data_IF_258220286577
#
_entry.id   IF_258220286577
#
_cell.length_a   1.000
_cell.length_b   1.000
_cell.length_c   1.000
_cell.angle_alpha   90.00
_cell.angle_beta   90.00
_cell.angle_gamma   90.00
#
_symmetry.space_group_name_H-M   'P 1'
#
loop_
_entity.id
_entity.type
_entity.pdbx_description
1 polymer ?
#
# COMPACT_ATOMS: atom_id res chain seq x y z
N UNK A 1 2.40 -20.80 -25.19
CA UNK A 1 3.10 -21.40 -23.85
C UNK A 1 4.40 -22.06 -23.99
N UNK A 2 4.54 -23.18 -24.77
CA UNK A 2 5.73 -24.02 -25.04
C UNK A 2 6.87 -23.49 -25.85
N UNK A 3 6.74 -21.95 -26.65
CA UNK A 3 7.88 -21.97 -26.90
C UNK A 3 8.45 -20.50 -25.61
N UNK A 4 7.82 -20.07 -24.87
CA UNK A 4 8.52 -19.59 -23.80
C UNK A 4 9.49 -20.12 -22.37
N UNK A 5 8.71 -21.60 -22.34
CA UNK A 5 9.29 -22.41 -21.52
C UNK A 5 10.99 -23.22 -22.48
N UNK A 6 11.03 -22.86 -23.90
CA UNK A 6 12.39 -22.92 -24.33
C UNK A 6 13.08 -22.73 -24.61
N UNK A 7 12.60 -20.78 -24.51
CA UNK A 7 13.71 -20.06 -24.90
C UNK A 7 14.48 -20.01 -23.75
N UNK A 8 13.63 -20.21 -22.13
CA UNK A 8 14.04 -20.26 -20.91
C UNK A 8 14.89 -21.10 -20.60
N UNK A 9 14.92 -22.69 -21.37
CA UNK A 9 15.95 -23.17 -20.52
C UNK A 9 17.23 -23.41 -21.49
N UNK A 10 16.90 -22.80 -22.50
CA UNK A 10 18.20 -22.30 -23.82
C UNK A 10 18.63 -21.28 -23.00
N UNK A 11 18.22 -19.95 -22.33
CA UNK A 11 19.13 -19.16 -21.69
C UNK A 11 19.64 -19.80 -20.76
N UNK A 12 18.73 -20.60 -19.78
CA UNK A 12 19.68 -21.31 -18.50
C UNK A 12 20.59 -21.97 -18.93
N UNK A 13 20.81 -22.80 -19.75
CA UNK A 13 21.63 -23.73 -20.25
C UNK A 13 23.09 -22.81 -20.77
N UNK A 14 22.38 -22.02 -21.73
CA UNK A 14 23.90 -20.99 -21.93
C UNK A 14 24.03 -20.04 -21.04
N UNK A 15 23.62 -19.48 -19.81
CA UNK A 15 24.10 -19.20 -18.61
C UNK A 15 24.42 -20.01 -17.94
N UNK A 16 24.62 -20.97 -17.46
CA UNK A 16 25.18 -22.07 -16.83
C UNK A 16 26.66 -22.84 -17.51
N UNK A 17 26.80 -22.66 -18.80
CA UNK A 17 27.81 -22.78 -19.64
C UNK A 17 28.93 -21.77 -19.52
N UNK A 18 28.04 -20.20 -19.31
CA UNK A 18 28.87 -19.25 -19.25
C UNK A 18 29.79 -19.48 -17.97
N UNK A 19 28.70 -19.77 -17.02
CA UNK A 19 29.50 -19.77 -15.49
C UNK A 19 30.54 -20.88 -15.72
N UNK A 20 30.03 -21.78 -15.78
CA UNK A 20 31.37 -23.13 -16.00
C UNK A 20 31.95 -22.45 -16.58
N UNK A 21 32.38 -22.31 -17.84
CA UNK A 21 33.23 -21.79 -18.56
C UNK A 21 34.21 -20.85 -17.74
N UNK A 22 33.47 -19.89 -17.56
CA UNK A 22 34.46 -18.72 -17.12
C UNK A 22 34.91 -19.27 -15.54
N UNK A 23 34.16 -20.27 -14.80
CA UNK A 23 35.19 -20.37 -13.48
C UNK A 23 36.24 -21.46 -14.09
N UNK A 24 36.15 -22.02 -14.74
CA UNK A 24 37.12 -22.87 -15.81
C UNK A 24 38.43 -21.79 -16.15
N UNK A 25 38.12 -21.11 -16.95
CA UNK A 25 39.13 -20.05 -17.09
C UNK A 25 39.69 -19.15 -15.84
N UNK A 26 39.31 -19.27 -15.31
CA UNK A 26 39.58 -18.34 -14.07
C UNK A 26 40.33 -19.30 -13.13
N UNK A 27 40.27 -20.64 -12.96
CA UNK A 27 41.10 -21.52 -12.31
C UNK A 27 42.35 -21.69 -12.66
N UNK A 28 42.01 -22.04 -14.69
CA UNK A 28 43.16 -22.47 -15.35
C UNK A 28 44.36 -20.95 -15.62
N UNK A 29 43.86 -19.94 -15.34
CA UNK A 29 44.65 -18.66 -15.25
C UNK A 29 45.35 -18.01 -14.16
N UNK A 30 44.55 -18.83 -12.91
CA UNK A 30 45.40 -18.47 -11.39
C UNK A 30 46.52 -20.16 -11.08
N UNK A 31 46.16 -20.69 -12.10
CA UNK A 31 47.14 -22.12 -11.53
C UNK A 31 48.14 -21.99 -12.55
N UNK A 32 48.51 -21.22 -14.02
CA UNK A 32 49.21 -20.61 -14.70
C UNK A 32 50.15 -19.73 -14.17
N UNK A 33 49.80 -18.83 -12.91
CA UNK A 33 50.09 -17.37 -12.92
C UNK A 33 50.95 -18.17 -11.53
N UNK A 34 50.96 -19.54 -10.98
CA UNK A 34 51.27 -19.76 -9.83
C UNK A 34 53.40 -20.08 -9.80
N UNK A 35 53.66 -19.47 -10.92
CA UNK A 35 55.10 -19.54 -11.16
C UNK A 35 55.50 -17.90 -10.94
N UNK A 36 54.65 -16.85 -10.98
CA UNK A 36 54.73 -15.63 -10.85
C UNK A 36 53.94 -15.01 -10.07
N UNK A 37 54.11 -14.43 -8.69
CA UNK A 37 53.70 -14.47 -7.53
C UNK A 37 53.09 -12.95 -7.60
N UNK A 38 53.75 -12.24 -8.10
CA UNK A 38 53.08 -10.40 -8.42
C UNK A 38 51.72 -10.90 -9.26
N UNK A 39 52.14 -11.27 -10.28
CA UNK A 39 50.75 -11.33 -10.85
C UNK A 39 49.54 -11.91 -10.34
N UNK A 40 49.85 -13.06 -9.57
CA UNK A 40 48.66 -13.51 -8.59
C UNK A 40 48.31 -12.60 -8.21
N UNK A 41 48.76 -11.70 -7.24
CA UNK A 41 47.93 -10.88 -6.03
C UNK A 41 47.72 -9.96 -6.95
N UNK A 42 47.89 -9.30 -8.35
CA UNK A 42 47.52 -8.39 -9.28
C UNK A 42 45.57 -8.82 -9.07
N UNK A 43 45.93 -9.85 -9.46
CA UNK A 43 44.72 -10.57 -10.71
C UNK A 43 43.53 -10.50 -9.13
N UNK A 44 44.44 -11.38 -7.96
CA UNK A 44 43.44 -11.49 -7.10
C UNK A 44 42.62 -10.03 -6.25
N UNK A 45 43.73 -8.41 -6.13
CA UNK A 45 43.19 -7.43 -6.06
C UNK A 45 42.32 -6.90 -6.89
N UNK A 46 42.47 -7.08 -8.03
CA UNK A 46 41.54 -6.67 -9.44
C UNK A 46 40.12 -7.69 -9.62
N UNK A 47 40.33 -8.40 -8.79
CA UNK A 47 38.97 -9.65 -8.84
C UNK A 47 38.26 -9.14 -7.87
N UNK A 48 39.08 -8.88 -6.46
CA UNK A 48 37.88 -8.24 -5.62
C UNK A 48 37.56 -7.05 -5.56
N UNK A 49 38.41 -6.47 -6.21
CA UNK A 49 38.18 -4.46 -6.24
C UNK A 49 36.91 -4.89 -7.36
N UNK A 50 36.73 -5.48 -8.74
CA UNK A 50 35.64 -5.99 -9.16
C UNK A 50 34.12 -6.37 -8.73
N UNK A 51 34.52 -7.45 -7.94
CA UNK A 51 33.34 -7.78 -6.65
C UNK A 51 33.06 -6.97 -5.46
N UNK A 52 34.03 -6.28 -5.14
CA UNK A 52 33.51 -5.45 -4.40
C UNK A 52 32.42 -4.25 -5.05
N UNK A 53 32.98 -3.52 -6.22
CA UNK A 53 31.88 -2.28 -6.77
C UNK A 53 30.63 -3.39 -7.06
N UNK A 54 31.19 -4.27 -7.43
CA UNK A 54 29.52 -4.91 -8.43
C UNK A 54 28.71 -5.41 -7.09
N UNK A 55 29.13 -5.64 -6.03
CA UNK A 55 28.45 -6.13 -4.36
C UNK A 55 27.51 -4.97 -4.04
N UNK A 56 28.53 -3.60 -3.96
CA UNK A 56 28.07 -2.41 -3.84
C UNK A 56 27.23 -1.38 -4.57
N UNK A 57 27.45 -2.13 -6.21
CA UNK A 57 26.33 -1.59 -6.78
C UNK A 57 25.11 -2.14 -6.50
N UNK A 58 25.17 -3.67 -6.48
CA UNK A 58 23.58 -4.30 -6.20
C UNK A 58 23.02 -3.98 -4.90
N UNK A 59 24.26 -3.79 -3.90
CA UNK A 59 23.45 -3.36 -2.27
C UNK A 59 22.61 -2.24 -2.93
N UNK A 60 23.67 -0.84 -3.11
CA UNK A 60 22.91 0.54 -3.80
C UNK A 60 21.66 1.13 -4.21
N UNK A 61 21.77 -0.65 -4.94
CA UNK A 61 20.21 -0.36 -6.39
C UNK A 61 19.35 -0.75 -5.20
N UNK A 62 19.27 -2.19 -4.83
CA UNK A 62 18.55 -2.53 -3.76
C UNK A 62 17.88 -1.59 -2.74
N UNK A 63 18.60 -0.91 -2.20
CA UNK A 63 18.16 0.42 -1.01
C UNK A 63 17.78 1.06 -1.75
N UNK A 64 18.08 1.92 -3.01
CA UNK A 64 17.21 2.79 -3.93
C UNK A 64 16.06 2.22 -3.82
N UNK A 65 15.54 1.11 -4.94
CA UNK A 65 14.16 0.38 -4.86
C UNK A 65 13.78 0.45 -3.82
N UNK A 66 13.83 -0.14 -2.83
CA UNK A 66 13.46 -0.33 -1.47
C UNK A 66 12.58 1.27 -0.95
N UNK A 67 13.57 2.27 -0.83
CA UNK A 67 13.38 4.01 -0.67
C UNK A 67 12.20 4.37 -1.15
N UNK A 68 12.19 3.94 -2.69
CA UNK A 68 11.37 4.53 -3.55
C UNK A 68 10.09 4.01 -3.20
N UNK A 69 9.73 2.49 -2.92
CA UNK A 69 8.55 2.01 -2.99
C UNK A 69 8.05 2.54 -1.67
N UNK A 70 9.03 2.51 -0.56
CA UNK A 70 8.31 3.57 0.56
C UNK A 70 8.32 4.36 0.64
N UNK A 71 8.62 5.44 -0.59
CA UNK A 71 8.37 6.72 -0.65
C UNK A 71 7.07 6.92 -1.04
N UNK A 72 7.06 5.89 -2.01
CA UNK A 72 5.50 5.89 -2.74
C UNK A 72 4.40 5.24 -1.97
N UNK A 73 4.96 4.38 -0.87
CA UNK A 73 3.36 3.65 -0.33
C UNK A 73 3.41 4.99 1.02
N UNK A 74 3.81 5.77 1.34
CA UNK A 74 3.89 6.75 2.15
C UNK A 74 3.38 8.06 1.48
N UNK A 75 3.52 8.28 0.25
CA UNK A 75 2.51 9.40 -0.76
C UNK A 75 1.12 8.78 -0.55
N UNK A 76 0.84 7.32 -0.83
CA UNK A 76 0.15 6.73 -1.32
C UNK A 76 -1.21 6.98 0.42
N UNK A 77 -0.41 6.71 1.51
CA UNK A 77 -1.20 6.78 2.46
C UNK A 77 -1.41 8.12 3.09
N UNK A 78 -0.77 8.86 2.32
CA UNK A 78 -0.75 10.43 2.57
C UNK A 78 -2.31 10.78 2.06
N UNK A 79 -2.60 10.22 0.64
CA UNK A 79 -3.30 10.82 -0.30
C UNK A 79 -4.78 10.14 0.18
N UNK A 80 -4.57 8.93 0.52
CA UNK A 80 -6.19 8.16 1.60
C UNK A 80 -6.04 8.64 2.56
N UNK A 81 -5.42 9.22 3.40
CA UNK A 81 -5.77 9.44 4.85
C UNK A 81 -6.10 11.02 4.47
N UNK A 82 -5.81 12.11 3.37
CA UNK A 82 -6.67 13.34 3.04
C UNK A 82 -8.13 13.29 2.53
N UNK A 83 -8.29 12.02 1.59
CA UNK A 83 -9.50 11.60 0.93
C UNK A 83 -10.19 11.31 2.45
N UNK A 84 -9.94 10.34 3.30
CA UNK A 84 -10.75 10.19 4.39
C UNK A 84 -10.98 11.00 5.34
N UNK A 85 -10.19 12.18 5.41
CA UNK A 85 -10.36 13.46 6.59
C UNK A 85 -11.42 14.55 5.68
N UNK A 86 -11.05 14.54 4.58
CA UNK A 86 -12.25 15.83 3.62
C UNK A 86 -13.43 14.75 3.46
N UNK A 87 -13.83 13.70 3.27
CA UNK A 87 -14.59 13.21 4.00
C UNK A 87 -15.44 13.48 4.86
N UNK A 88 -15.08 13.23 6.16
CA UNK A 88 -15.50 12.80 7.41
C UNK A 88 -15.87 14.52 7.77
N UNK A 89 -14.76 15.72 7.29
CA UNK A 89 -15.24 16.80 7.59
C UNK A 89 -16.28 17.47 6.39
N UNK A 90 -16.33 17.27 5.44
CA UNK A 90 -18.03 17.11 4.74
C UNK A 90 -19.17 16.77 5.15
N UNK A 91 -19.16 15.65 6.28
CA UNK A 91 -20.04 14.90 6.45
C UNK A 91 -20.62 15.47 8.21
N UNK A 92 -19.46 15.74 8.97
CA UNK A 92 -19.56 16.58 10.08
C UNK A 92 -20.53 18.22 9.79
N UNK A 93 -19.46 19.11 8.51
CA UNK A 93 -20.34 19.75 8.39
C UNK A 93 -21.65 19.64 7.78
N UNK A 94 -22.47 18.62 6.78
CA UNK A 94 -23.75 18.36 6.54
C UNK A 94 -24.49 17.86 7.99
N UNK A 95 -24.19 17.43 8.98
CA UNK A 95 -24.64 17.35 10.18
C UNK A 95 -25.20 18.15 11.20
N UNK A 96 -23.93 18.65 11.19
CA UNK A 96 -24.52 20.01 11.72
C UNK A 96 -25.34 21.46 11.46
N UNK A 97 -24.76 21.57 10.17
CA UNK A 97 -25.85 22.43 9.44
C UNK A 97 -27.87 22.01 9.16
N UNK A 98 -27.30 20.99 9.95
CA UNK A 98 -29.56 20.33 9.90
C UNK A 98 -30.42 20.75 8.50
N UNK A 99 -29.90 21.70 7.63
CA UNK A 99 -30.76 21.97 6.62
C UNK A 99 -29.75 21.53 5.06
N UNK A 100 -29.57 20.42 4.40
CA UNK A 100 -28.96 19.76 3.66
C UNK A 100 -29.53 20.18 2.32
N UNK A 101 -28.01 21.38 1.57
CA UNK A 101 -28.61 21.80 0.13
C UNK A 101 -27.89 21.33 -1.12
N UNK A 102 -28.54 20.92 -2.05
CA UNK A 102 -28.05 20.46 -3.42
C UNK A 102 -26.63 21.04 -3.83
N UNK A 103 -25.65 21.89 -3.20
CA UNK A 103 -24.70 22.09 -3.17
C UNK A 103 -23.63 20.72 -2.53
N UNK A 104 -24.24 20.52 -1.50
CA UNK A 104 -23.16 20.09 -0.15
C UNK A 104 -23.71 18.21 -0.86
N UNK A 105 -25.04 18.17 -1.37
CA UNK A 105 -25.12 16.75 -1.94
C UNK A 105 -24.66 16.60 -3.30
N UNK A 106 -23.93 17.91 -4.16
CA UNK A 106 -22.84 18.00 -5.29
C UNK A 106 -21.79 17.46 -4.97
N UNK A 107 -21.31 18.00 -3.74
CA UNK A 107 -19.74 17.53 -3.18
C UNK A 107 -19.79 16.08 -2.35
N UNK A 108 -20.40 16.03 -1.76
CA UNK A 108 -20.77 14.23 -1.50
C UNK A 108 -20.63 13.32 -2.94
N UNK A 109 -21.06 13.99 -3.64
CA UNK A 109 -20.62 12.95 -4.94
C UNK A 109 -19.62 12.73 -5.46
N UNK A 110 -19.01 14.34 -5.55
CA UNK A 110 -17.05 14.20 -5.63
C UNK A 110 -16.67 13.57 -5.33
N UNK A 111 -17.05 13.46 -3.27
CA UNK A 111 -16.38 12.95 -2.54
C UNK A 111 -16.19 11.03 -2.41
N UNK A 112 -17.30 10.50 -2.96
CA UNK A 112 -17.65 9.21 -3.36
C UNK A 112 -17.09 8.75 -4.56
N UNK A 113 -16.94 9.38 -5.33
CA UNK A 113 -15.77 9.54 -6.55
C UNK A 113 -14.62 9.65 -6.36
N UNK A 114 -13.66 10.56 -5.47
CA UNK A 114 -12.74 10.36 -4.77
C UNK A 114 -12.16 9.08 -3.97
N UNK A 115 -13.33 9.09 -3.27
CA UNK A 115 -13.41 7.75 -2.30
C UNK A 115 -13.25 6.22 -2.99
N UNK A 116 -13.91 6.13 -4.70
CA UNK A 116 -13.31 5.00 -5.34
C UNK A 116 -11.92 5.05 -6.24
N UNK A 117 -11.10 6.26 -6.05
CA UNK A 117 -10.03 6.30 -6.37
C UNK A 117 -9.09 5.64 -5.43
N UNK A 118 -9.05 5.62 -4.28
CA UNK A 118 -8.42 5.62 -3.01
C UNK A 118 -8.28 4.18 -2.29
N UNK A 119 -9.66 3.91 -1.90
CA UNK A 119 -10.62 3.16 -0.96
C UNK A 119 -10.28 1.59 -1.08
N UNK A 120 -10.48 0.83 -0.30
CA UNK A 120 -10.62 -0.36 -0.87
C UNK A 120 -11.95 -0.63 -0.71
N UNK A 121 -11.98 -1.70 -1.29
CA UNK A 121 -13.41 -2.47 -1.85
C UNK A 121 -14.75 -2.54 -0.40
N UNK A 122 -13.74 -3.30 0.75
CA UNK A 122 -14.43 -3.43 2.01
C UNK A 122 -14.79 -1.43 2.39
N UNK A 123 -13.90 -1.06 1.95
CA UNK A 123 -14.89 0.88 2.46
C UNK A 123 -15.64 0.92 1.71
N UNK A 124 -15.77 1.02 0.68
CA UNK A 124 -16.56 1.18 -0.01
C UNK A 124 -18.10 0.68 -0.16
N UNK A 125 -18.43 -0.33 0.35
CA UNK A 125 -19.24 -1.02 0.60
C UNK A 125 -20.23 -0.82 1.27
N UNK A 126 -19.32 0.07 2.87
CA UNK A 126 -19.43 0.38 4.29
C UNK A 126 -19.86 1.47 3.78
N UNK A 127 -19.13 2.56 2.73
CA UNK A 127 -19.70 4.04 2.63
C UNK A 127 -20.97 4.06 1.55
N UNK A 128 -21.40 2.66 0.60
CA UNK A 128 -22.50 2.63 0.36
C UNK A 128 -23.96 2.71 1.65
N UNK A 129 -23.50 1.61 2.38
CA UNK A 129 -24.34 1.81 3.23
C UNK A 129 -24.78 2.86 3.97
N UNK A 130 -23.48 3.67 4.27
CA UNK A 130 -23.76 5.00 4.78
C UNK A 130 -24.34 5.78 3.88
N UNK A 131 -24.34 5.68 2.87
CA UNK A 131 -25.39 6.46 2.07
C UNK A 131 -26.58 6.08 1.67
N UNK A 132 -27.20 4.82 2.16
CA UNK A 132 -28.31 4.14 1.65
C UNK A 132 -29.33 4.90 2.87
N UNK A 133 -28.66 5.19 4.75
CA UNK A 133 -28.88 5.31 5.54
C UNK A 133 -29.19 6.88 5.81
N UNK A 134 -28.49 7.30 5.04
CA UNK A 134 -28.07 8.82 5.09
C UNK A 134 -29.16 9.43 4.09
N UNK A 135 -29.50 8.85 2.83
CA UNK A 135 -30.44 9.42 1.79
C UNK A 135 -31.90 9.28 2.70
N UNK A 136 -32.22 8.15 3.17
CA UNK A 136 -33.40 7.84 3.59
C UNK A 136 -33.82 8.66 4.69
N UNK A 137 -33.00 9.27 5.57
CA UNK A 137 -33.32 10.43 6.46
C UNK A 137 -33.53 11.65 5.60
N UNK A 138 -32.82 11.90 5.11
CA UNK A 138 -32.99 13.47 4.10
C UNK A 138 -34.08 13.15 3.33
N UNK A 139 -34.65 12.07 2.63
CA UNK A 139 -36.01 11.76 1.98
C UNK A 139 -37.40 12.13 2.43
N UNK A 140 -37.24 11.41 4.13
CA UNK A 140 -38.34 11.65 4.98
C UNK A 140 -38.65 12.81 5.63
N UNK A 141 -37.90 13.65 6.07
CA UNK A 141 -38.14 14.76 6.36
C UNK A 141 -37.26 16.28 6.40
N UNK A 142 -36.37 16.26 5.68
CA UNK A 142 -35.21 17.49 5.69
C UNK A 142 -35.25 18.23 6.86
N UNK A 143 -35.51 17.06 8.12
CA UNK A 143 -34.51 17.42 9.09
C UNK A 143 -34.06 16.56 9.84
N UNK A 144 -33.03 16.57 10.20
CA UNK A 144 -32.40 14.93 11.36
C UNK A 144 -33.48 15.07 12.57
N UNK A 145 -33.78 13.97 13.00
CA UNK A 145 -34.70 14.08 14.20
C UNK A 145 -33.54 13.44 14.85
N UNK A 146 -33.67 13.50 16.69
CA UNK A 146 -32.81 12.58 17.62
C UNK A 146 -32.34 11.14 17.23
N UNK A 147 -33.69 10.64 16.64
CA UNK A 147 -33.10 9.17 16.70
C UNK A 147 -32.68 8.48 15.50
N UNK A 148 -32.43 9.97 14.57
CA UNK A 148 -31.94 9.88 13.43
C UNK A 148 -30.26 9.92 13.06
N UNK A 149 -29.62 10.73 14.34
CA UNK A 149 -28.52 11.05 14.92
C UNK A 149 -28.05 10.05 15.21
N UNK A 150 -28.51 9.04 15.81
CA UNK A 150 -28.14 7.75 16.40
C UNK A 150 -27.71 6.99 15.68
N UNK A 151 -28.39 6.79 14.51
CA UNK A 151 -28.12 5.83 13.47
C UNK A 151 -27.42 5.94 12.39
N UNK A 152 -27.45 7.74 11.96
CA UNK A 152 -25.88 7.84 11.30
C UNK A 152 -25.36 7.91 12.36
N UNK A 153 -25.05 8.41 13.54
CA UNK A 153 -23.95 7.73 13.91
C UNK A 153 -23.36 6.64 14.50
N UNK A 154 -24.23 5.44 14.49
CA UNK A 154 -23.56 4.05 14.61
C UNK A 154 -23.37 3.83 12.92
N UNK A 155 -24.18 4.48 11.69
CA UNK A 155 -23.16 4.09 10.29
C UNK A 155 -22.11 4.61 10.42
N UNK A 156 -21.32 5.75 10.73
CA UNK A 156 -20.65 6.82 11.07
C UNK A 156 -19.36 6.07 11.31
N UNK A 157 -19.64 5.78 12.75
CA UNK A 157 -18.67 4.97 13.76
C UNK A 157 -18.48 3.41 12.83
N UNK A 158 -19.25 2.25 12.13
CA UNK A 158 -18.69 1.22 11.28
C UNK A 158 -17.87 1.97 10.37
N UNK A 159 -18.37 2.99 9.28
CA UNK A 159 -17.30 3.30 8.26
C UNK A 159 -15.97 3.34 8.98
N UNK A 160 -15.70 4.05 10.11
CA UNK A 160 -14.79 4.39 10.50
C UNK A 160 -13.48 3.38 11.22
N UNK A 161 -14.54 2.33 11.25
CA UNK A 161 -13.60 1.27 11.80
C UNK A 161 -13.02 0.69 9.78
N UNK A 162 -13.94 0.52 9.22
CA UNK A 162 -13.37 0.13 7.89
C UNK A 162 -12.23 0.89 7.13
N UNK A 163 -12.12 2.46 7.40
CA UNK A 163 -11.21 3.71 7.01
C UNK A 163 -10.10 3.32 7.81
N UNK A 164 -9.87 2.79 8.93
CA UNK A 164 -8.99 2.60 9.83
C UNK A 164 -8.41 1.32 9.42
N UNK A 165 -9.12 -0.06 9.39
CA UNK A 165 -8.42 -1.12 8.72
C UNK A 165 -7.53 -1.00 7.51
N UNK A 166 -8.21 0.33 6.86
CA UNK A 166 -7.49 0.14 5.24
C UNK A 166 -6.37 1.10 5.23
N UNK A 167 -6.21 2.46 6.65
CA UNK A 167 -4.88 2.74 7.00
C UNK A 167 -4.01 2.21 6.87
N UNK A 168 -4.03 1.66 8.29
CA UNK A 168 -3.82 0.71 8.79
C UNK A 168 -3.24 -0.65 8.82
N UNK A 169 -3.81 -0.85 7.41
CA UNK A 169 -3.66 -2.36 7.10
C UNK A 169 -3.95 -3.41 7.56
N UNK A 170 -5.20 -4.53 7.11
CA UNK A 170 -5.66 -5.57 7.61
C UNK A 170 -5.93 -5.84 9.21
N UNK A 171 -6.59 -4.87 9.60
CA UNK A 171 -6.95 -5.46 11.36
C UNK A 171 -5.58 -5.52 12.37
N UNK A 172 -4.53 -4.58 12.50
CA UNK A 172 -4.24 -4.22 13.05
C UNK A 172 -3.81 -5.89 14.24
N UNK A 173 -2.77 -6.71 13.63
CA UNK A 173 -2.46 -7.85 14.48
C UNK A 173 -1.63 -8.15 15.71
N UNK A 174 -1.33 -6.71 16.06
CA UNK A 174 -0.16 -6.52 17.31
C UNK A 174 -1.11 -5.50 18.19
N UNK A 175 -2.36 -4.83 18.03
CA UNK A 175 -3.34 -4.25 19.26
C UNK A 175 -4.00 -4.85 19.75
N UNK A 176 -4.62 -6.41 19.11
CA UNK A 176 -5.36 -7.25 20.21
C UNK A 176 -6.86 -6.89 20.23
N UNK A 177 -7.47 -5.88 19.42
CA UNK A 177 -8.56 -5.40 19.36
C UNK A 177 -9.66 -5.61 18.60
N UNK A 178 -10.49 -6.40 18.63
CA UNK A 178 -11.52 -6.89 17.45
C UNK A 178 -11.53 -5.92 16.91
N UNK A 179 -12.01 -5.88 15.70
CA UNK A 179 -13.38 -4.53 14.95
C UNK A 179 -14.56 -4.60 16.26
N UNK A 180 -15.54 -5.75 16.30
CA UNK A 180 -16.34 -5.11 17.15
C UNK A 180 -16.24 -4.28 18.75
N UNK A 181 -14.98 -4.53 19.65
CA UNK A 181 -14.73 -3.62 20.66
C UNK A 181 -14.58 -2.22 20.25
N UNK A 182 -13.46 -1.97 19.00
CA UNK A 182 -13.28 -0.82 18.68
C UNK A 182 -14.81 -0.02 17.77
N UNK A 183 -15.47 -0.74 17.52
CA UNK A 183 -16.66 -0.34 16.91
C UNK A 183 -17.83 0.17 18.37
N UNK A 184 -17.75 -0.63 19.27
CA UNK A 184 -18.27 -0.46 20.78
C UNK A 184 -17.81 1.06 21.73
N UNK A 185 -16.17 0.93 21.47
CA UNK A 185 -15.69 1.77 22.03
C UNK A 185 -16.04 3.49 21.23
N UNK A 186 -15.88 3.14 20.31
CA UNK A 186 -16.13 4.42 19.08
C UNK A 186 -17.76 4.58 19.43
N UNK A 187 -18.67 3.56 19.40
CA UNK A 187 -20.06 3.89 20.06
C UNK A 187 -20.42 4.49 21.28
N UNK A 188 -19.48 4.13 22.32
CA UNK A 188 -19.83 4.97 23.80
C UNK A 188 -19.24 5.67 24.10
N UNK A 189 -18.44 6.44 22.94
CA UNK A 189 -17.69 7.83 22.78
C UNK A 189 -18.20 8.81 22.29
N UNK A 190 -19.44 8.10 21.45
CA UNK A 190 -20.69 8.98 20.68
C UNK A 190 -21.80 9.64 21.55
N UNK A 191 -21.94 8.49 21.96
CA UNK A 191 -23.69 8.71 22.93
C UNK A 191 -23.02 9.88 24.29
#
# INVERSE_FOLDING_TARGET
MQKWFENNKVMMLMSAVVFIGGYFFLRLAYHMSDKMPFTQEIILIVLGTLATILITALLLNKQTSVELEKEQSIKFIELKTETYQKLIDTIEEMVIHKDITADDLTRLKFHTHRLAIFASPSVLEEYEHFLDIFNKMIAEDRHVSMKDEDMLSEALAKLTVYIRADLVGELDEESGHTAKEIRDQIIANAT
#
